data_IF_578362704422
#
_entry.id   IF_578362704422
#
_cell.length_a   1.000
_cell.length_b   1.000
_cell.length_c   1.000
_cell.angle_alpha   90.00
_cell.angle_beta   90.00
_cell.angle_gamma   90.00
#
_symmetry.space_group_name_H-M   'P 1'
#
loop_
_entity.id
_entity.type
_entity.pdbx_description
1 polymer ?
#
# COMPACT_ATOMS: atom_id res chain seq x y z
N UNK A 1 -24.53 -12.66 15.50
CA UNK A 1 -23.56 -12.28 14.32
C UNK A 1 -22.76 -10.83 14.91
N UNK A 2 -21.54 -11.04 15.30
CA UNK A 2 -20.52 -9.84 15.30
C UNK A 2 -20.35 -9.36 14.42
N UNK A 3 -20.87 -8.03 14.35
CA UNK A 3 -20.27 -6.84 12.90
C UNK A 3 -18.93 -6.92 13.13
N UNK A 4 -18.43 -7.57 12.50
CA UNK A 4 -16.62 -7.36 12.10
C UNK A 4 -16.62 -6.05 11.24
N UNK A 5 -16.91 -5.11 11.72
CA UNK A 5 -16.72 -3.51 11.45
C UNK A 5 -15.23 -3.62 10.96
N UNK A 6 -15.67 -3.58 9.52
CA UNK A 6 -13.81 -3.17 8.33
C UNK A 6 -13.20 -2.05 9.38
N UNK A 7 -11.96 -2.22 9.14
CA UNK A 7 -10.88 -1.34 9.90
C UNK A 7 -11.10 0.31 9.51
N UNK A 8 -11.37 0.36 8.05
CA UNK A 8 -11.57 1.58 7.43
C UNK A 8 -13.47 2.06 8.15
N UNK A 9 -14.33 1.86 8.66
CA UNK A 9 -15.39 2.20 9.27
C UNK A 9 -14.98 2.71 10.49
N UNK A 10 -14.20 2.28 10.81
CA UNK A 10 -13.81 2.83 12.42
C UNK A 10 -12.96 3.76 12.25
N UNK A 11 -11.93 4.21 11.32
CA UNK A 11 -11.12 5.28 10.88
C UNK A 11 -11.69 6.19 10.48
N UNK A 12 -13.07 6.30 9.96
CA UNK A 12 -13.88 7.37 9.80
C UNK A 12 -15.39 7.12 10.22
N UNK A 13 -15.68 7.69 11.30
CA UNK A 13 -17.19 7.10 11.74
C UNK A 13 -17.66 8.21 11.35
N UNK A 14 -17.82 9.07 10.74
CA UNK A 14 -18.61 9.99 10.44
C UNK A 14 -18.53 10.12 8.90
N UNK A 15 -18.92 9.21 8.19
CA UNK A 15 -18.92 9.42 6.67
C UNK A 15 -20.23 10.27 6.78
N UNK A 16 -20.44 11.40 7.04
CA UNK A 16 -21.00 12.51 6.52
C UNK A 16 -20.40 13.44 6.72
N UNK A 17 -19.81 13.49 6.02
CA UNK A 17 -18.67 14.57 5.67
C UNK A 17 -18.40 15.32 5.02
N UNK A 18 -19.31 16.23 3.53
CA UNK A 18 -19.44 17.25 2.71
C UNK A 18 -18.04 17.99 2.04
N UNK A 19 -17.21 17.82 3.05
CA UNK A 19 -16.01 18.18 2.86
C UNK A 19 -14.67 17.75 4.38
N UNK A 20 -14.06 16.89 3.47
CA UNK A 20 -12.91 15.94 3.92
C UNK A 20 -11.01 16.73 3.68
N UNK A 21 -10.56 16.82 4.36
CA UNK A 21 -8.97 17.20 4.53
C UNK A 21 -8.26 16.92 3.99
N UNK A 22 -8.09 16.19 2.89
CA UNK A 22 -6.97 15.27 1.97
C UNK A 22 -5.29 15.37 3.03
N UNK A 23 -5.16 14.32 3.73
CA UNK A 23 -4.25 14.16 4.51
C UNK A 23 -2.99 13.85 3.58
N UNK A 24 -2.16 15.12 3.52
CA UNK A 24 -0.91 14.64 2.84
C UNK A 24 0.02 13.80 3.88
N UNK A 25 0.24 14.17 5.23
CA UNK A 25 0.91 13.37 6.29
C UNK A 25 0.54 13.25 7.35
N UNK A 26 0.52 12.12 8.45
CA UNK A 26 -0.19 12.10 9.63
C UNK A 26 0.92 11.41 10.38
N UNK A 27 0.18 11.80 11.61
CA UNK A 27 1.12 10.75 12.96
C UNK A 27 1.38 9.17 12.87
N UNK A 28 0.13 8.67 12.08
CA UNK A 28 0.44 7.27 11.89
C UNK A 28 1.71 6.83 11.05
N UNK A 29 1.98 7.59 9.92
CA UNK A 29 2.67 7.09 8.54
C UNK A 29 4.01 7.41 9.53
N UNK A 30 4.01 8.59 10.33
CA UNK A 30 5.63 8.82 11.64
C UNK A 30 5.90 7.85 11.85
N UNK A 31 4.63 6.93 12.88
CA UNK A 31 5.10 5.88 13.54
C UNK A 31 5.41 4.57 12.55
N UNK A 32 4.89 4.45 11.55
CA UNK A 32 5.29 3.19 10.43
C UNK A 32 6.88 3.33 10.17
N UNK A 33 6.97 4.60 9.45
CA UNK A 33 8.54 5.14 8.94
C UNK A 33 9.34 4.74 9.85
N UNK A 34 9.34 5.20 11.48
CA UNK A 34 10.22 5.01 12.08
C UNK A 34 10.05 3.43 12.36
N UNK A 35 8.96 2.92 12.77
CA UNK A 35 9.24 1.60 13.24
C UNK A 35 10.08 0.78 12.09
N UNK A 36 9.69 0.74 10.78
CA UNK A 36 10.23 0.29 9.62
C UNK A 36 11.69 0.45 9.36
N UNK A 37 12.34 1.95 9.33
CA UNK A 37 13.97 2.18 9.99
C UNK A 37 14.63 1.16 10.66
N UNK A 38 13.66 1.30 12.29
CA UNK A 38 14.26 0.61 13.20
C UNK A 38 14.46 -0.58 13.10
N UNK A 39 13.06 -1.41 12.48
CA UNK A 39 13.31 -3.04 11.86
C UNK A 39 14.33 -3.51 10.95
N UNK A 40 14.72 -1.97 10.02
CA UNK A 40 15.80 -2.32 8.71
C UNK A 40 17.14 -2.30 9.70
N UNK A 41 17.23 -1.34 10.50
CA UNK A 41 18.79 -1.19 11.33
C UNK A 41 18.84 -2.85 12.52
N UNK A 42 18.03 -3.69 12.65
CA UNK A 42 17.80 -4.70 13.56
C UNK A 42 17.37 -4.23 14.86
N UNK A 43 16.88 -2.62 15.17
CA UNK A 43 17.02 -2.23 16.52
C UNK A 43 15.54 -2.70 17.36
N UNK A 44 15.96 -3.18 18.11
CA UNK A 44 14.90 -4.19 19.08
C UNK A 44 13.77 -3.23 19.51
N UNK A 45 13.97 -1.69 19.44
CA UNK A 45 12.95 -0.82 19.79
C UNK A 45 11.93 -0.39 18.42
N UNK A 46 12.03 -1.01 17.56
CA UNK A 46 11.13 -1.48 16.41
C UNK A 46 9.67 -2.06 16.95
N UNK A 47 9.73 -2.54 17.40
CA UNK A 47 8.72 -3.42 18.59
C UNK A 47 7.61 -2.13 19.38
N UNK A 48 8.44 -2.13 20.60
CA UNK A 48 7.89 -0.98 20.86
C UNK A 48 6.93 0.45 19.73
N UNK A 49 7.60 0.84 18.84
CA UNK A 49 7.22 1.71 18.16
C UNK A 49 5.63 1.41 17.20
N UNK A 50 5.81 -0.31 17.16
CA UNK A 50 4.80 -0.41 16.44
C UNK A 50 3.44 -0.85 17.89
N UNK A 51 3.90 -1.43 19.13
CA UNK A 51 3.04 -1.21 19.83
C UNK A 51 2.49 0.15 20.30
N UNK A 52 3.13 1.07 20.05
CA UNK A 52 2.77 2.33 20.53
C UNK A 52 1.32 3.03 19.40
N UNK A 53 1.82 2.49 18.29
CA UNK A 53 0.45 2.74 16.85
C UNK A 53 -0.66 1.74 17.13
N UNK A 54 -0.51 0.46 17.60
CA UNK A 54 -0.97 -0.32 17.89
C UNK A 54 -2.15 -0.19 19.07
N UNK A 55 -2.02 0.15 19.81
CA UNK A 55 -2.49 0.81 21.00
C UNK A 55 -3.67 1.82 21.00
N UNK A 56 -3.28 2.59 19.50
CA UNK A 56 -4.16 3.41 19.43
C UNK A 56 -5.26 3.13 17.94
N UNK A 57 -5.64 1.82 17.61
CA UNK A 57 -5.78 1.60 16.56
C UNK A 57 -7.05 0.23 16.84
N UNK A 58 -6.55 -0.51 17.64
CA UNK A 58 -6.90 -2.02 18.04
C UNK A 58 -8.03 -1.43 19.63
N UNK A 59 -9.46 -1.53 19.13
CA UNK A 59 -10.13 -1.76 20.35
C UNK A 59 -10.00 -3.21 21.05
N UNK A 60 -10.47 -2.87 22.00
CA UNK A 60 -10.86 -4.54 23.27
C UNK A 60 -9.40 -5.08 23.12
N UNK A 61 -8.30 -4.45 23.30
CA UNK A 61 -7.06 -4.55 23.67
C UNK A 61 -6.43 -6.00 22.70
N UNK A 62 -7.49 -6.46 21.62
CA UNK A 62 -7.00 -7.68 20.85
C UNK A 62 -5.93 -6.95 20.11
N UNK A 63 -4.89 -6.92 20.34
CA UNK A 63 -3.34 -6.76 19.67
C UNK A 63 -2.89 -7.58 19.20
N UNK A 64 -2.40 -7.48 17.94
CA UNK A 64 -1.43 -8.69 17.42
C UNK A 64 -0.41 -8.96 18.97
N UNK A 65 -0.08 -10.11 18.47
CA UNK A 65 1.36 -10.71 19.54
C UNK A 65 2.84 -10.70 18.83
N UNK A 66 3.35 -9.40 18.55
CA UNK A 66 4.85 -9.46 18.24
C UNK A 66 5.67 -9.73 18.69
N UNK A 67 5.47 -9.51 19.88
CA UNK A 67 7.13 -9.89 20.67
C UNK A 67 7.41 -11.32 20.39
N UNK A 68 9.25 -10.87 20.08
CA UNK A 68 9.78 -12.03 19.14
C UNK A 68 9.82 -12.18 17.77
N UNK A 69 9.29 -11.14 16.86
CA UNK A 69 9.64 -11.47 15.60
C UNK A 69 10.56 -10.59 15.52
N UNK A 70 11.75 -10.41 14.41
CA UNK A 70 12.74 -10.25 14.03
C UNK A 70 13.01 -10.31 12.77
N UNK A 71 14.04 -9.54 11.88
CA UNK A 71 14.45 -9.48 10.92
C UNK A 71 13.05 -9.55 10.00
N UNK A 72 13.05 -10.18 8.62
CA UNK A 72 11.80 -10.19 7.83
C UNK A 72 10.53 -10.27 8.25
N UNK A 73 10.53 -10.93 9.46
CA UNK A 73 8.79 -11.44 9.84
C UNK A 73 8.44 -10.04 10.53
N UNK A 74 9.33 -9.34 10.91
CA UNK A 74 8.91 -7.99 11.80
C UNK A 74 9.02 -6.91 10.76
N UNK A 75 9.48 -6.80 9.97
CA UNK A 75 9.60 -6.43 8.64
C UNK A 75 8.08 -6.23 7.23
N UNK A 76 7.98 -7.87 7.70
CA UNK A 76 6.25 -8.19 6.77
C UNK A 76 5.28 -7.52 7.19
N UNK A 77 5.57 -7.53 8.61
CA UNK A 77 4.49 -7.13 10.03
C UNK A 77 4.28 -5.58 9.31
N UNK A 78 5.22 -5.12 9.81
CA UNK A 78 5.35 -4.05 9.51
C UNK A 78 4.43 -2.72 8.40
N UNK A 79 4.99 -3.76 7.02
CA UNK A 79 4.28 -2.95 5.93
C UNK A 79 2.82 -3.64 5.85
N UNK A 80 2.06 -4.79 6.35
CA UNK A 80 1.27 -4.84 6.62
C UNK A 80 0.18 -4.22 7.25
N UNK A 81 0.92 -3.63 8.24
CA UNK A 81 0.19 -2.36 9.14
C UNK A 81 0.09 -0.80 8.82
N UNK A 82 1.31 -0.51 7.71
CA UNK A 82 0.83 0.07 7.05
C UNK A 82 0.24 -0.23 5.89
N UNK A 83 -0.04 -1.43 5.49
CA UNK A 83 -1.40 -1.47 4.53
C UNK A 83 -2.77 -1.11 4.63
N UNK A 84 -2.63 -1.81 6.07
CA UNK A 84 -4.28 -1.57 6.44
C UNK A 84 -4.45 0.58 7.15
N UNK A 85 -3.19 0.70 7.93
CA UNK A 85 -3.27 1.93 8.47
C UNK A 85 -3.68 3.35 7.53
N UNK A 86 -2.69 2.78 6.28
CA UNK A 86 -3.03 4.31 5.56
C UNK A 86 -3.60 3.37 4.27
N UNK A 87 -4.93 2.60 3.71
CA UNK A 87 -5.22 2.12 2.97
C UNK A 87 -6.52 3.87 2.35
N UNK A 88 -6.08 3.67 1.36
CA UNK A 88 -6.85 4.49 0.43
C UNK A 88 -6.24 6.20 0.49
N UNK A 89 -5.06 6.10 0.87
CA UNK A 89 -4.45 7.39 1.46
C UNK A 89 -2.98 7.87 0.18
N UNK A 90 -2.87 6.67 -0.95
CA UNK A 90 -1.54 6.97 -2.15
C UNK A 90 -0.59 6.22 -1.49
N UNK A 91 -0.72 5.71 -0.68
CA UNK A 91 1.13 5.33 -0.35
C UNK A 91 1.38 3.59 -0.76
N UNK A 92 0.30 2.99 -1.24
CA UNK A 92 0.62 1.66 -1.56
C UNK A 92 1.16 1.09 -2.60
N UNK A 93 0.93 2.34 -3.67
CA UNK A 93 2.37 2.50 -4.98
C UNK A 93 3.29 2.73 -4.55
N UNK A 94 3.84 3.34 -4.28
CA UNK A 94 5.13 4.00 -4.00
C UNK A 94 5.70 2.93 -2.98
N UNK A 95 4.99 2.64 -2.04
CA UNK A 95 5.36 0.99 -1.09
C UNK A 95 6.18 0.14 -1.56
N UNK A 96 5.22 -0.35 -2.49
CA UNK A 96 5.58 -1.44 -3.56
C UNK A 96 6.83 -1.87 -4.26
N UNK A 97 7.11 0.09 -4.76
CA UNK A 97 7.90 -0.22 -6.02
C UNK A 97 9.36 0.47 -4.78
N UNK A 98 9.54 1.16 -3.50
CA UNK A 98 10.51 0.85 -2.85
C UNK A 98 11.05 0.06 -2.16
N UNK A 99 9.69 -1.55 -1.94
CA UNK A 99 10.12 -2.63 -1.26
C UNK A 99 10.94 -3.75 -2.42
N UNK A 100 10.60 -3.28 -3.81
CA UNK A 100 11.10 -4.15 -4.71
C UNK A 100 12.51 -3.77 -4.86
N UNK A 101 12.97 -2.97 -4.72
CA UNK A 101 14.81 -2.54 -4.87
C UNK A 101 15.06 -2.40 -3.75
N UNK A 102 14.59 -2.69 -2.64
CA UNK A 102 14.93 -2.80 -1.30
C UNK A 102 16.53 -3.84 -1.11
N UNK A 103 17.42 -3.17 -0.47
CA UNK A 103 18.77 -4.19 -0.60
C UNK A 103 18.46 -5.08 0.89
N UNK A 104 17.62 -5.06 1.66
CA UNK A 104 17.17 -5.63 2.89
C UNK A 104 15.79 -6.08 3.00
N UNK A 105 15.43 -7.16 2.40
CA UNK A 105 13.98 -7.76 2.60
C UNK A 105 13.25 -6.94 1.47
N UNK A 106 14.12 -7.54 0.32
CA UNK A 106 12.83 -7.14 -1.20
C UNK A 106 11.99 -7.82 -1.38
N UNK A 107 10.83 -7.48 -1.35
CA UNK A 107 9.99 -7.77 -1.92
C UNK A 107 8.48 -7.10 -3.28
N UNK A 108 8.84 -8.24 -3.98
CA UNK A 108 8.05 -8.24 -5.68
C UNK A 108 7.14 -9.01 -5.25
N UNK A 109 6.38 -8.59 -5.87
CA UNK A 109 4.54 -9.12 -5.83
C UNK A 109 4.17 -8.60 -7.44
N UNK A 110 3.31 -9.49 -7.72
CA UNK A 110 2.52 -9.49 -9.23
C UNK A 110 0.88 -8.71 -8.32
N UNK A 111 0.48 -7.58 -8.80
CA UNK A 111 -0.77 -7.04 -9.03
C UNK A 111 -1.72 -7.64 -9.75
N UNK A 112 -2.86 -8.64 -9.22
CA UNK A 112 -3.96 -8.90 -10.14
C UNK A 112 -5.23 -8.22 -9.32
N UNK A 113 -5.58 -7.11 -10.46
CA UNK A 113 -7.04 -6.41 -10.19
C UNK A 113 -7.96 -6.84 -11.07
N UNK A 114 -9.30 -7.64 -10.59
CA UNK A 114 -10.17 -8.10 -11.23
C UNK A 114 -11.22 -7.01 -11.14
N UNK A 115 -11.63 -7.13 -12.68
CA UNK A 115 -13.10 -6.27 -12.69
C UNK A 115 -13.93 -7.26 -13.03
N UNK A 116 -15.53 -6.77 -12.56
CA UNK A 116 -16.39 -7.40 -13.02
C UNK A 116 -17.66 -6.59 -13.80
N UNK A 117 -18.74 -7.28 -13.82
CA UNK A 117 -19.69 -6.70 -14.97
C UNK A 117 -20.26 -5.57 -14.37
N UNK A 118 -20.31 -4.18 -15.27
CA UNK A 118 -21.14 -3.20 -14.48
C UNK A 118 -22.28 -3.26 -14.12
N UNK A 119 -22.40 -2.30 -12.85
CA UNK A 119 -24.03 -2.30 -11.91
C UNK A 119 -24.00 -3.51 -11.45
N UNK A 120 -23.09 -4.73 -11.12
CA UNK A 120 -23.38 -6.11 -10.19
C UNK A 120 -22.36 -5.63 -9.25
N UNK A 121 -21.84 -4.64 -8.41
CA UNK A 121 -21.11 -4.75 -7.24
C UNK A 121 -21.69 -4.98 -5.87
N UNK A 122 -23.17 -4.88 -5.56
CA UNK A 122 -23.76 -4.69 -4.60
C UNK A 122 -24.41 -6.89 -4.72
N UNK A 123 -24.56 -7.70 -5.35
CA UNK A 123 -24.73 -8.85 -5.93
C UNK A 123 -23.68 -9.61 -4.69
N UNK A 124 -24.12 -10.64 -4.01
CA UNK A 124 -23.45 -11.61 -3.31
C UNK A 124 -22.24 -12.27 -4.13
N UNK A 125 -22.89 -12.29 -5.85
CA UNK A 125 -21.91 -13.15 -6.81
C UNK A 125 -21.98 -12.20 -7.43
N UNK A 126 -21.09 -11.14 -7.87
CA UNK A 126 -21.04 -10.33 -9.23
C UNK A 126 -20.43 -11.16 -10.13
N UNK A 127 -20.94 -11.20 -11.44
CA UNK A 127 -20.28 -11.84 -12.37
C UNK A 127 -19.38 -11.34 -13.02
N UNK A 128 -18.25 -12.41 -13.41
CA UNK A 128 -16.66 -11.78 -13.74
C UNK A 128 -17.02 -11.79 -14.90
N UNK A 129 -16.06 -10.27 -15.65
CA UNK A 129 -15.71 -9.79 -16.34
C UNK A 129 -14.68 -9.81 -17.09
N UNK A 130 -13.36 -9.25 -16.38
CA UNK A 130 -11.87 -9.90 -17.03
C UNK A 130 -11.05 -9.38 -15.87
N UNK A 131 -9.88 -9.92 -15.91
CA UNK A 131 -8.95 -9.41 -14.92
C UNK A 131 -7.55 -8.99 -15.37
N UNK A 132 -6.80 -8.23 -14.70
CA UNK A 132 -5.51 -7.55 -15.11
C UNK A 132 -4.47 -7.87 -14.61
N UNK A 133 -3.34 -8.00 -14.90
CA UNK A 133 -2.41 -8.58 -14.00
C UNK A 133 -1.01 -7.47 -14.44
N UNK A 134 -0.27 -7.28 -13.67
CA UNK A 134 0.82 -6.04 -13.16
C UNK A 134 1.64 -7.17 -12.92
N UNK A 135 2.68 -7.32 -13.47
CA UNK A 135 3.94 -8.37 -13.10
C UNK A 135 4.68 -7.95 -12.25
N UNK A 136 5.39 -8.65 -11.30
CA UNK A 136 6.25 -7.98 -10.52
C UNK A 136 7.30 -6.35 -11.30
N UNK A 137 7.63 -6.00 -10.30
CA UNK A 137 8.39 -4.72 -10.43
C UNK A 137 9.95 -5.20 -11.01
N UNK A 138 10.32 -4.57 -12.52
CA UNK A 138 11.17 -5.00 -13.33
C UNK A 138 11.12 -6.01 -14.26
N UNK A 139 9.68 -6.38 -14.21
CA UNK A 139 9.55 -7.25 -15.47
C UNK A 139 8.33 -6.86 -16.18
N UNK A 140 7.27 -5.87 -15.53
CA UNK A 140 6.47 -5.53 -16.45
C UNK A 140 6.94 -3.43 -16.15
N UNK A 141 6.92 -2.53 -17.23
CA UNK A 141 7.48 -1.12 -17.67
C UNK A 141 5.72 -0.49 -16.96
N UNK A 142 4.50 -0.97 -17.00
CA UNK A 142 3.34 -0.02 -16.10
C UNK A 142 3.57 -0.05 -15.05
N UNK A 143 5.21 -0.13 -14.01
CA UNK A 143 5.02 0.80 -12.38
C UNK A 143 5.85 2.25 -12.95
N UNK A 144 5.70 2.76 -13.83
CA UNK A 144 6.19 3.94 -14.41
C UNK A 144 5.33 4.74 -14.94
N UNK A 145 4.78 5.70 -15.32
CA UNK A 145 4.10 6.42 -16.18
C UNK A 145 4.89 6.95 -17.37
N UNK A 146 4.13 6.87 -18.63
CA UNK A 146 5.02 7.21 -19.20
C UNK A 146 4.99 8.64 -19.31
N UNK A 147 6.48 9.40 -19.78
CA UNK A 147 6.82 10.75 -20.00
C UNK A 147 5.69 11.50 -21.24
N UNK A 148 4.65 12.73 -20.83
CA UNK A 148 3.89 13.03 -21.72
C UNK A 148 4.66 13.52 -23.12
N UNK A 149 4.05 12.84 -24.09
CA UNK A 149 4.95 12.90 -25.37
C UNK A 149 5.02 15.00 -26.02
N UNK A 150 4.48 15.27 -25.75
CA UNK A 150 4.57 16.87 -25.78
C UNK A 150 5.75 17.28 -25.04
N UNK A 151 6.21 17.04 -24.35
CA UNK A 151 7.45 17.24 -23.25
C UNK A 151 8.57 16.63 -24.16
N UNK A 152 8.84 15.32 -24.52
CA UNK A 152 9.88 15.03 -25.81
C UNK A 152 9.90 15.30 -26.91
N UNK A 153 8.60 15.58 -27.16
CA UNK A 153 8.82 16.84 -28.61
C UNK A 153 9.87 18.10 -28.55
N UNK A 154 9.47 18.83 -26.99
CA UNK A 154 9.21 19.63 -26.41
C UNK A 154 11.05 19.96 -26.58
N UNK A 155 11.46 18.75 -25.79
CA UNK A 155 12.66 18.93 -25.98
C UNK A 155 13.84 18.26 -26.77
N UNK A 156 13.20 18.15 -27.80
CA UNK A 156 13.91 17.68 -29.11
C UNK A 156 14.91 16.51 -28.87
N UNK A 157 14.24 15.65 -28.29
CA UNK A 157 14.89 14.04 -28.29
C UNK A 157 16.14 14.46 -27.26
N UNK A 158 16.45 14.60 -26.21
CA UNK A 158 17.37 15.01 -25.40
C UNK A 158 16.96 14.08 -24.03
N UNK A 159 15.83 14.32 -23.62
CA UNK A 159 14.60 13.18 -22.89
C UNK A 159 14.45 12.02 -23.48
N UNK A 160 15.16 10.60 -23.02
CA UNK A 160 14.52 9.51 -22.84
C UNK A 160 13.66 9.18 -22.43
N UNK A 161 12.03 8.29 -23.33
CA UNK A 161 11.28 8.11 -22.65
C UNK A 161 11.33 6.63 -21.45
N UNK A 162 10.16 6.47 -20.60
CA UNK A 162 10.18 5.26 -19.79
C UNK A 162 10.11 3.91 -20.73
N UNK A 163 10.75 3.34 -20.65
CA UNK A 163 10.24 1.92 -21.39
C UNK A 163 9.05 1.57 -21.61
N UNK A 164 8.44 1.49 -22.65
CA UNK A 164 7.44 1.30 -23.82
C UNK A 164 6.30 0.41 -22.92
N UNK A 165 5.09 0.64 -22.61
CA UNK A 165 4.14 -0.38 -21.79
C UNK A 165 3.82 -1.70 -22.83
N UNK A 166 3.56 -3.06 -22.21
CA UNK A 166 2.85 -3.75 -22.94
C UNK A 166 1.39 -3.78 -22.76
N UNK A 167 1.00 -3.53 -24.25
CA UNK A 167 -0.33 -3.18 -24.70
C UNK A 167 -1.45 -4.51 -23.35
N UNK A 168 -2.52 -4.12 -22.87
CA UNK A 168 -3.07 -4.98 -21.79
C UNK A 168 -4.73 -5.30 -22.45
N UNK A 169 -5.59 -6.49 -23.00
CA UNK A 169 -6.23 -6.72 -23.45
C UNK A 169 -7.07 -6.82 -21.83
#
# INVERSE_FOLDING_TARGET
LQKNDCFFNRKNPMFDATVFDSFLLRSGEIYLNKAEAQAMLDQADAINTMKELMNKRYADHKLPVIDGLSGKELIQFIREERRKELCFEGHRWFDLRRYAVSPKYPETKAITHVIFKPGTSLMDKAPYDRSYVLQPYGEDNAWVLPIPEEELVFNNGVMVDNPERIERE
#
